data_IF_163348174686
#
_entry.id   IF_163348174686
#
_cell.length_a   1.000
_cell.length_b   1.000
_cell.length_c   1.000
_cell.angle_alpha   90.00
_cell.angle_beta   90.00
_cell.angle_gamma   90.00
#
_symmetry.space_group_name_H-M   'P 1'
#
loop_
_entity.id
_entity.type
_entity.pdbx_description
1 polymer ?
#
# COMPACT_ATOMS: atom_id res chain seq x y z
N UNK A 1 -18.73 10.44 4.12
CA UNK A 1 -19.84 9.34 3.81
C UNK A 1 -19.63 9.60 2.31
N UNK A 2 -18.75 8.61 1.80
CA UNK A 2 -18.67 7.93 0.74
C UNK A 2 -18.78 6.68 0.46
N UNK A 3 -20.01 5.77 0.10
CA UNK A 3 -20.09 4.11 -0.14
C UNK A 3 -20.20 3.88 -1.65
N UNK A 4 -19.60 3.82 -2.71
CA UNK A 4 -19.69 2.85 -3.68
C UNK A 4 -18.96 2.47 -4.41
N UNK A 5 -17.97 1.50 -4.34
CA UNK A 5 -17.23 1.21 -5.64
C UNK A 5 -17.38 -0.36 -5.55
N UNK A 6 -18.43 -0.52 -6.69
CA UNK A 6 -19.07 -1.92 -6.98
C UNK A 6 -18.91 -3.23 -6.53
N UNK A 7 -19.25 -4.12 -5.85
CA UNK A 7 -19.97 -4.74 -5.13
C UNK A 7 -20.28 -5.82 -3.79
N UNK A 8 -21.21 -5.34 -2.86
CA UNK A 8 -21.88 -6.15 -2.09
C UNK A 8 -20.41 -6.58 -0.87
N UNK A 9 -20.20 -5.37 -0.18
CA UNK A 9 -19.86 -5.12 1.03
C UNK A 9 -18.69 -4.29 1.24
N UNK A 10 -19.18 -2.81 2.00
CA UNK A 10 -18.52 -2.11 3.04
C UNK A 10 -17.30 -2.68 4.12
N UNK A 11 -16.55 -2.40 4.25
CA UNK A 11 -15.50 -2.55 5.63
C UNK A 11 -14.54 -1.32 5.92
N UNK A 12 -15.12 -1.60 7.03
CA UNK A 12 -14.53 -0.01 7.71
C UNK A 12 -13.00 -0.97 8.74
N UNK A 13 -12.26 -0.27 8.61
CA UNK A 13 -10.77 -0.83 9.39
C UNK A 13 -10.60 0.40 10.65
N UNK A 14 -10.28 -0.35 11.47
CA UNK A 14 -8.98 0.09 12.67
C UNK A 14 -8.23 -0.20 12.99
N UNK A 15 -7.21 0.30 12.73
CA UNK A 15 -5.55 0.07 13.15
C UNK A 15 -4.55 -0.47 11.76
N UNK A 16 -3.47 -0.69 11.73
CA UNK A 16 -2.69 -1.25 11.41
C UNK A 16 -2.87 -2.64 10.74
N UNK A 17 -4.42 -3.23 11.18
CA UNK A 17 -4.86 -4.59 11.05
C UNK A 17 -5.41 -5.12 9.94
N UNK A 18 -4.96 -5.78 9.20
CA UNK A 18 -5.79 -7.05 8.54
C UNK A 18 -5.92 -6.46 6.57
N UNK A 19 -4.89 -6.21 6.00
CA UNK A 19 -5.14 -6.70 4.24
C UNK A 19 -5.22 -8.02 4.43
N UNK A 20 -4.53 -9.16 5.40
CA UNK A 20 -4.40 -10.08 4.80
C UNK A 20 -5.79 -11.53 5.51
N UNK A 21 -6.26 -11.16 6.87
CA UNK A 21 -7.34 -11.78 7.73
C UNK A 21 -8.57 -11.41 6.32
N UNK A 22 -8.66 -10.30 6.23
CA UNK A 22 -10.15 -9.95 5.48
C UNK A 22 -9.78 -9.94 3.76
N UNK A 23 -8.64 -10.08 3.44
CA UNK A 23 -8.34 -10.69 2.16
C UNK A 23 -9.53 -12.13 2.02
N UNK A 24 -8.49 -12.75 2.92
CA UNK A 24 -8.95 -14.31 3.58
C UNK A 24 -10.58 -14.56 3.58
N UNK A 25 -10.59 -14.04 4.29
CA UNK A 25 -12.35 -13.79 4.74
C UNK A 25 -13.33 -13.56 3.86
N UNK A 26 -12.62 -12.52 2.46
CA UNK A 26 -13.95 -12.28 1.49
C UNK A 26 -13.91 -13.27 0.68
N UNK A 27 -12.22 -14.09 0.13
CA UNK A 27 -12.60 -14.82 -0.43
C UNK A 27 -12.77 -15.92 -0.16
N UNK A 28 -13.07 -16.36 0.72
CA UNK A 28 -13.66 -17.24 1.65
C UNK A 28 -15.48 -17.56 1.10
N UNK A 29 -16.10 -15.90 1.28
CA UNK A 29 -17.23 -15.96 1.24
C UNK A 29 -18.02 -15.76 -0.76
N UNK A 30 -16.54 -16.07 -1.27
CA UNK A 30 -16.73 -16.08 -2.74
C UNK A 30 -18.22 -15.15 -3.33
N UNK A 31 -18.00 -13.83 -2.50
CA UNK A 31 -18.68 -12.72 -3.26
C UNK A 31 -17.96 -11.26 -4.51
N UNK A 32 -16.94 -12.33 -4.96
CA UNK A 32 -16.05 -12.04 -5.65
C UNK A 32 -15.85 -12.83 -7.00
N UNK A 33 -16.12 -12.18 -8.44
CA UNK A 33 -15.76 -12.81 -9.59
C UNK A 33 -14.38 -13.06 -10.02
N UNK A 34 -13.70 -13.75 -9.44
CA UNK A 34 -12.14 -14.56 -10.11
C UNK A 34 -11.45 -13.40 -11.08
N UNK A 35 -12.47 -13.52 -12.38
CA UNK A 35 -11.74 -13.02 -13.78
C UNK A 35 -11.99 -11.48 -13.82
N UNK A 36 -12.50 -10.69 -12.65
CA UNK A 36 -12.54 -8.83 -12.79
C UNK A 36 -11.34 -9.04 -11.90
N UNK A 37 -10.97 -7.66 -12.07
CA UNK A 37 -9.68 -6.65 -11.24
C UNK A 37 -10.32 -6.97 -9.95
N UNK A 38 -9.50 -7.31 -8.73
CA UNK A 38 -9.97 -6.45 -7.49
C UNK A 38 -9.05 -5.92 -6.67
N UNK A 39 -10.25 -5.27 -6.24
CA UNK A 39 -9.08 -3.50 -5.62
C UNK A 39 -9.32 -3.42 -4.40
N UNK A 40 -8.83 -3.33 -3.21
CA UNK A 40 -8.80 -3.12 -1.71
C UNK A 40 -9.13 -1.32 -1.70
N UNK A 41 -9.87 -0.87 -1.14
CA UNK A 41 -9.96 0.79 -1.06
C UNK A 41 -9.74 0.26 0.55
N UNK A 42 -8.43 1.23 1.21
CA UNK A 42 -8.43 1.25 2.41
C UNK A 42 -8.35 2.76 3.16
N UNK A 43 -9.04 3.09 3.78
CA UNK A 43 -9.13 4.35 4.95
C UNK A 43 -7.72 4.68 5.36
N UNK A 44 -6.67 5.70 4.72
CA UNK A 44 -5.78 5.91 5.61
C UNK A 44 -5.58 6.68 6.49
N UNK A 45 -7.05 7.50 6.68
CA UNK A 45 -7.35 8.35 7.42
C UNK A 45 -6.68 7.88 8.99
N UNK A 46 -6.57 6.23 9.47
CA UNK A 46 -6.43 5.84 10.66
C UNK A 46 -4.78 5.42 10.97
N UNK A 47 -4.12 6.08 9.66
CA UNK A 47 -2.57 5.20 9.34
C UNK A 47 -1.80 6.38 10.16
N UNK A 48 -2.57 7.60 9.67
CA UNK A 48 -1.75 9.39 10.04
C UNK A 48 -1.69 10.41 9.49
N UNK A 49 -1.25 11.37 9.68
CA UNK A 49 -1.49 12.93 9.27
C UNK A 49 -0.65 12.60 7.46
N UNK A 50 0.68 12.45 7.83
CA UNK A 50 1.31 11.82 6.27
C UNK A 50 0.42 10.71 5.57
N UNK A 51 0.97 11.23 4.18
CA UNK A 51 0.46 10.59 2.97
C UNK A 51 1.98 8.75 3.20
N UNK A 52 2.92 9.70 3.17
CA UNK A 52 4.10 9.11 3.11
C UNK A 52 4.11 8.47 4.73
N UNK A 53 4.74 7.29 4.46
CA UNK A 53 5.37 6.78 6.04
C UNK A 53 6.80 6.85 5.57
N UNK A 54 7.49 6.17 6.91
CA UNK A 54 9.02 5.86 7.02
C UNK A 54 9.87 5.96 5.82
N UNK A 55 10.48 6.84 5.65
CA UNK A 55 11.19 7.00 4.15
C UNK A 55 10.78 7.36 2.72
N UNK A 56 9.79 8.22 3.40
CA UNK A 56 9.51 8.93 2.17
C UNK A 56 8.27 7.96 1.32
N UNK A 57 8.04 6.81 1.41
CA UNK A 57 7.10 5.37 0.57
C UNK A 57 6.13 5.68 1.13
N UNK A 58 4.78 5.55 -0.15
CA UNK A 58 3.34 5.80 0.09
C UNK A 58 2.92 4.77 1.54
N UNK A 59 2.14 5.18 2.68
CA UNK A 59 1.98 4.14 3.71
C UNK A 59 1.05 3.32 3.18
N UNK A 60 0.27 2.81 1.77
CA UNK A 60 -0.41 2.20 1.60
C UNK A 60 0.02 0.95 0.93
N UNK A 61 1.50 1.84 0.58
CA UNK A 61 2.25 0.56 -0.25
C UNK A 61 3.40 0.10 0.97
N UNK A 62 3.44 1.13 1.75
CA UNK A 62 3.73 -0.17 3.48
C UNK A 62 3.12 -0.66 3.90
N UNK A 63 1.99 -1.07 3.88
CA UNK A 63 1.39 -2.24 4.04
C UNK A 63 1.19 -3.31 3.52
N UNK A 64 1.41 -3.58 1.80
CA UNK A 64 1.21 -4.35 1.44
C UNK A 64 2.89 -5.02 0.42
N UNK A 65 3.97 -4.23 0.60
CA UNK A 65 4.82 -4.35 0.39
C UNK A 65 5.81 -4.12 1.70
N UNK A 66 6.71 -5.15 2.03
CA UNK A 66 8.22 -5.19 3.05
C UNK A 66 9.34 -3.74 3.10
N UNK A 67 8.45 -2.56 2.93
CA UNK A 67 9.09 -1.27 3.23
C UNK A 67 9.34 -1.15 4.85
N UNK A 68 10.39 -1.04 5.60
CA UNK A 68 11.07 -0.71 6.58
C UNK A 68 11.70 0.85 6.61
N UNK A 69 12.44 0.92 7.68
CA UNK A 69 12.63 2.41 7.99
C UNK A 69 14.40 2.65 7.22
N UNK A 70 14.61 3.66 6.54
CA UNK A 70 15.84 4.29 6.07
C UNK A 70 16.74 3.26 6.99
N UNK A 71 17.91 2.81 6.61
CA UNK A 71 19.31 2.75 6.93
C UNK A 71 20.16 3.23 6.03
N UNK A 72 21.13 3.73 6.74
CA UNK A 72 22.28 3.93 5.76
C UNK A 72 23.73 3.08 6.56
N UNK A 73 23.97 2.42 5.50
CA UNK A 73 25.67 1.53 6.09
C UNK A 73 26.69 2.56 5.98
N UNK A 74 27.14 2.43 7.68
CA UNK A 74 28.80 3.21 7.26
C UNK A 74 29.58 2.27 7.40
N UNK A 75 31.17 2.60 7.30
CA UNK A 75 32.08 1.78 7.45
C UNK A 75 32.68 2.08 8.71
N UNK A 76 32.46 1.22 9.60
CA UNK A 76 33.09 1.12 10.90
C UNK A 76 34.32 1.69 11.18
N UNK A 77 35.27 1.33 10.03
CA UNK A 77 36.77 1.99 10.04
C UNK A 77 36.84 3.23 9.95
N UNK A 78 35.95 3.88 8.95
CA UNK A 78 36.26 5.15 8.16
C UNK A 78 35.20 6.19 8.03
N UNK A 79 33.96 5.83 8.72
CA UNK A 79 32.95 6.82 9.51
C UNK A 79 32.21 7.23 8.11
N UNK A 80 32.74 6.36 6.91
CA UNK A 80 32.05 7.09 5.52
C UNK A 80 30.94 5.84 5.27
N UNK A 81 30.37 6.71 4.60
CA UNK A 81 28.74 6.11 4.34
C UNK A 81 29.42 5.11 3.26
N UNK A 82 28.90 3.85 3.19
CA UNK A 82 29.50 2.77 2.21
C UNK A 82 27.95 3.17 0.86
N UNK A 83 27.26 3.90 1.00
CA UNK A 83 26.04 3.84 0.20
C UNK A 83 24.95 5.17 0.00
N UNK A 84 23.85 5.39 -0.69
CA UNK A 84 23.17 5.92 0.27
C UNK A 84 22.30 5.78 1.17
N UNK A 85 20.94 6.42 0.90
CA UNK A 85 19.70 5.92 1.86
C UNK A 85 19.47 4.88 1.38
N UNK A 86 18.97 3.58 1.88
CA UNK A 86 17.81 2.49 1.98
C UNK A 86 17.19 2.32 2.48
N UNK A 87 15.91 1.74 2.40
CA UNK A 87 14.86 1.04 2.99
C UNK A 87 15.02 -0.32 3.55
N UNK A 88 15.11 -0.57 4.68
CA UNK A 88 15.44 -1.54 5.12
C UNK A 88 14.19 -2.70 4.91
N UNK A 89 14.65 -4.24 4.89
CA UNK A 89 13.46 -4.87 4.68
C UNK A 89 12.85 -5.08 5.62
N UNK A 90 11.45 -5.02 5.82
CA UNK A 90 10.20 -5.75 6.62
C UNK A 90 9.27 -6.24 6.45
N UNK A 91 9.22 -7.66 6.10
CA UNK A 91 8.13 -8.38 5.73
C UNK A 91 7.67 -8.65 6.78
N UNK A 92 7.86 -8.28 8.23
CA UNK A 92 6.66 -8.33 9.30
C UNK A 92 6.54 -7.18 10.38
N UNK A 93 5.22 -7.05 10.95
CA UNK A 93 4.81 -5.71 11.41
C UNK A 93 4.12 -6.41 12.62
N UNK A 94 4.67 -6.22 14.29
CA UNK A 94 3.93 -6.64 14.90
C UNK A 94 2.83 -5.88 15.59
N UNK A 95 1.74 -6.42 15.91
CA UNK A 95 0.59 -5.98 16.85
C UNK A 95 0.99 -5.66 18.19
N UNK A 96 0.14 -5.05 18.89
CA UNK A 96 0.15 -4.43 20.37
C UNK A 96 -0.03 -5.93 21.22
N UNK A 97 -0.33 -6.94 20.61
CA UNK A 97 -0.70 -8.35 21.35
C UNK A 97 0.33 -9.33 21.21
N UNK A 98 1.59 -8.59 20.38
CA UNK A 98 2.65 -9.37 20.03
C UNK A 98 2.49 -10.36 18.40
N UNK A 99 1.34 -10.45 18.26
CA UNK A 99 0.88 -11.25 16.81
C UNK A 99 1.65 -10.66 15.23
N UNK A 100 2.81 -11.25 14.42
CA UNK A 100 3.50 -10.92 13.54
C UNK A 100 1.79 -10.67 12.59
N UNK A 101 2.26 -9.72 12.26
CA UNK A 101 1.44 -9.24 10.05
C UNK A 101 2.40 -8.99 9.53
N UNK A 102 2.51 -9.81 8.29
CA UNK A 102 2.81 -9.70 7.15
C UNK A 102 2.55 -8.23 6.32
N UNK A 103 3.75 -8.04 6.03
CA UNK A 103 3.67 -6.77 5.04
C UNK A 103 4.03 -7.02 3.65
N UNK A 104 4.74 -8.18 2.98
CA UNK A 104 5.14 -8.77 2.09
C UNK A 104 3.68 -9.34 1.25
N UNK A 105 2.77 -8.50 1.25
CA UNK A 105 1.28 -9.48 0.73
C UNK A 105 1.85 -9.81 -1.06
N UNK A 106 1.96 -8.98 -1.24
CA UNK A 106 1.88 -8.44 -2.78
C UNK A 106 2.98 -9.04 -3.61
N UNK A 107 4.09 -9.41 -2.69
CA UNK A 107 5.33 -10.97 -3.40
C UNK A 107 4.25 -12.04 -3.31
N UNK A 108 3.46 -12.30 -2.58
CA UNK A 108 2.41 -14.25 -2.17
C UNK A 108 1.82 -14.38 -3.25
N UNK A 109 2.48 -15.53 -3.81
CA UNK A 109 1.59 -16.24 -4.64
C UNK A 109 -0.29 -15.85 -3.89
N UNK A 110 -0.41 -16.37 -2.37
CA UNK A 110 -2.27 -16.16 -1.95
C UNK A 110 -2.51 -15.06 -2.28
N UNK A 111 -2.03 -14.02 -2.34
CA UNK A 111 -2.63 -12.49 -3.01
C UNK A 111 -3.06 -12.37 -4.23
N UNK A 112 -2.56 -12.77 -5.03
CA UNK A 112 -2.80 -13.19 -6.87
C UNK A 112 -4.01 -12.27 -7.48
N UNK A 113 -4.95 -12.50 -6.25
CA UNK A 113 -6.51 -12.15 -6.20
C UNK A 113 -6.57 -10.61 -6.25
N UNK A 114 -6.13 -10.15 -5.63
CA UNK A 114 -5.96 -8.65 -5.45
C UNK A 114 -5.35 -7.83 -6.57
N UNK A 115 -5.89 -7.25 -7.17
CA UNK A 115 -5.26 -6.33 -8.39
C UNK A 115 -4.37 -5.06 -7.66
N UNK A 116 -4.98 -4.38 -7.07
CA UNK A 116 -4.32 -3.00 -6.29
C UNK A 116 -4.93 -2.69 -5.29
N UNK A 117 -4.15 -2.15 -4.29
CA UNK A 117 -4.98 -1.34 -3.13
C UNK A 117 -4.86 0.42 -3.23
N UNK A 118 -5.86 0.71 -2.84
CA UNK A 118 -6.03 2.28 -2.88
C UNK A 118 -6.45 2.73 -1.43
N UNK A 119 -5.37 4.03 -1.25
CA UNK A 119 -5.73 5.07 -0.18
C UNK A 119 -5.52 5.88 -0.56
N UNK A 120 -6.12 6.62 0.96
CA UNK A 120 -6.43 8.69 0.90
C UNK A 120 -5.90 8.84 2.45
N UNK A 121 -5.44 9.95 2.88
CA UNK A 121 -4.72 10.15 3.39
C UNK A 121 -5.77 10.95 4.37
N UNK A 122 -6.06 11.16 5.38
CA UNK A 122 -7.19 12.30 6.84
C UNK A 122 -6.71 13.37 6.67
N UNK A 123 -5.30 14.14 5.78
CA UNK A 123 -5.39 15.68 5.95
C UNK A 123 -6.45 16.03 4.88
N UNK A 124 -6.54 15.32 4.43
CA UNK A 124 -7.93 15.82 3.14
C UNK A 124 -9.17 15.80 3.40
N UNK A 125 -9.85 15.69 4.54
CA UNK A 125 -10.79 16.03 5.32
C UNK A 125 -10.73 17.48 5.51
N UNK A 126 -9.71 18.22 5.57
CA UNK A 126 -9.75 20.44 5.57
C UNK A 126 -10.42 20.54 4.65
N UNK A 127 -11.07 21.23 4.65
CA UNK A 127 -12.34 21.87 3.87
C UNK A 127 -11.03 22.76 3.46
N UNK A 128 -10.02 23.49 3.19
CA UNK A 128 -8.90 24.59 2.52
C UNK A 128 -7.99 23.37 2.05
N UNK A 129 -7.84 22.28 2.07
CA UNK A 129 -6.75 21.62 1.12
C UNK A 129 -8.17 20.78 -0.28
N UNK A 130 -9.24 20.75 -0.32
CA UNK A 130 -9.63 20.39 -1.36
C UNK A 130 -9.95 20.92 -2.97
N UNK A 131 -9.59 22.24 -2.91
CA UNK A 131 -8.83 23.52 -4.01
C UNK A 131 -7.06 23.11 -4.23
N UNK A 132 -6.61 22.38 -3.75
CA UNK A 132 -5.15 22.03 -3.71
C UNK A 132 -4.95 21.32 -4.49
N UNK A 133 -6.66 20.31 -4.81
CA UNK A 133 -6.52 18.93 -5.42
C UNK A 133 -7.51 18.89 -6.75
N UNK A 134 -7.95 19.86 -6.56
CA UNK A 134 -9.46 19.87 -7.83
C UNK A 134 -10.55 19.70 -7.49
N UNK A 135 -10.79 19.29 -6.02
CA UNK A 135 -12.14 18.75 -5.43
C UNK A 135 -11.79 17.45 -4.69
N UNK A 136 -10.61 16.40 -5.45
CA UNK A 136 -10.33 15.04 -5.21
C UNK A 136 -9.58 15.45 -4.14
N UNK A 137 -9.57 14.37 -3.14
CA UNK A 137 -7.87 14.01 -2.59
C UNK A 137 -6.95 12.94 -3.28
N UNK A 138 -5.80 13.11 -3.18
CA UNK A 138 -4.90 12.69 -4.21
C UNK A 138 -5.04 10.64 -3.36
N UNK A 139 -5.56 10.22 -4.19
CA UNK A 139 -5.22 8.82 -3.87
C UNK A 139 -4.21 8.09 -4.53
N UNK A 140 -3.40 7.69 -3.60
CA UNK A 140 -2.52 6.28 -4.02
C UNK A 140 -3.05 5.15 -4.01
N UNK A 141 -2.27 4.61 -5.32
CA UNK A 141 -2.91 3.00 -6.49
C UNK A 141 -1.52 2.45 -5.93
N UNK A 142 -1.74 1.51 -5.05
CA UNK A 142 -0.38 0.79 -4.89
C UNK A 142 -0.55 -0.55 -6.19
N UNK A 143 -0.29 -1.00 -7.06
CA UNK A 143 -0.03 -2.40 -7.88
C UNK A 143 0.27 -3.14 -7.35
N UNK A 144 -0.62 -4.54 -7.34
CA UNK A 144 0.07 -5.89 -7.48
C UNK A 144 0.33 -6.69 -8.87
N UNK A 145 2.20 -6.61 -8.23
CA UNK A 145 2.93 -7.01 -9.53
C UNK A 145 2.36 -8.21 -9.78
N UNK A 146 2.26 -9.17 -8.65
CA UNK A 146 1.60 -10.75 -9.17
C UNK A 146 -0.19 -10.92 -9.30
N UNK A 147 -0.58 -10.13 -9.54
CA UNK A 147 -2.15 -9.61 -10.07
C UNK A 147 -2.65 -10.53 -11.38
N UNK A 148 -3.57 -11.56 -10.86
CA UNK A 148 -3.99 -12.38 -11.70
C UNK A 148 -4.53 -11.57 -13.02
N UNK A 149 -5.34 -10.40 -12.43
CA UNK A 149 -6.43 -9.78 -13.31
C UNK A 149 -5.80 -8.19 -13.14
N UNK A 150 -4.40 -7.86 -13.31
CA UNK A 150 -4.02 -6.48 -12.95
C UNK A 150 -4.72 -5.20 -13.78
N UNK A 151 -4.85 -4.15 -13.22
CA UNK A 151 -5.29 -3.28 -13.62
C UNK A 151 -4.96 -2.52 -14.88
N UNK A 152 -5.18 -1.54 -15.52
CA UNK A 152 -4.96 -0.85 -16.50
C UNK A 152 -3.70 0.24 -16.10
N UNK A 153 -2.96 0.46 -16.70
CA UNK A 153 -1.79 1.69 -16.07
C UNK A 153 -1.50 2.84 -16.84
N UNK A 154 -2.21 3.86 -16.75
CA UNK A 154 -2.81 4.85 -15.83
C UNK A 154 -4.37 3.82 -15.43
N UNK A 155 -4.75 3.46 -14.40
CA UNK A 155 -6.33 3.11 -14.40
C UNK A 155 -6.84 4.76 -13.36
N UNK A 156 -6.71 5.06 -12.63
CA UNK A 156 -7.57 6.11 -11.84
C UNK A 156 -6.95 7.58 -11.91
N UNK A 157 -8.00 8.57 -13.06
CA UNK A 157 -7.75 9.54 -13.05
C UNK A 157 -7.30 10.47 -11.87
N UNK A 158 -6.32 11.29 -11.59
CA UNK A 158 -5.74 11.86 -10.58
C UNK A 158 -5.22 11.59 -9.65
N UNK A 159 -5.21 9.94 -9.07
CA UNK A 159 -4.50 9.88 -8.36
C UNK A 159 -2.91 9.61 -8.89
N UNK A 160 -2.02 8.93 -7.38
CA UNK A 160 -0.50 8.76 -7.83
C UNK A 160 -0.61 7.40 -7.84
N UNK A 161 -0.04 6.91 -8.44
CA UNK A 161 0.02 5.24 -8.98
C UNK A 161 1.61 4.62 -9.08
N UNK A 162 1.70 3.74 -8.00
CA UNK A 162 3.13 3.23 -8.09
C UNK A 162 2.83 2.00 -8.36
N UNK A 163 3.98 1.31 -8.77
CA UNK A 163 4.34 0.04 -9.88
C UNK A 163 5.57 -0.87 -8.87
N UNK A 164 5.71 -1.99 -8.61
CA UNK A 164 7.05 -2.57 -8.17
C UNK A 164 7.78 -2.79 -9.75
N UNK A 165 9.00 -2.03 -9.85
CA UNK A 165 9.83 -2.18 -10.94
C UNK A 165 11.00 -3.40 -10.80
N UNK A 166 11.50 -3.55 -9.61
CA UNK A 166 12.21 -4.76 -9.25
C UNK A 166 12.33 -5.01 -7.59
N UNK A 167 12.00 -6.46 -7.27
CA UNK A 167 12.20 -6.99 -6.47
C UNK A 167 13.20 -8.27 -6.69
N UNK A 168 14.44 -8.51 -5.40
CA UNK A 168 15.20 -9.58 -5.36
C UNK A 168 14.81 -9.97 -4.08
N UNK A 169 15.59 -10.87 -3.54
CA UNK A 169 15.64 -10.78 -1.99
C UNK A 169 16.77 -9.93 -1.34
N UNK A 170 15.57 -9.22 -0.47
CA UNK A 170 16.00 -8.37 0.34
C UNK A 170 16.28 -6.45 -0.21
N UNK A 171 15.76 -6.34 -1.74
CA UNK A 171 15.66 -5.06 -2.72
C UNK A 171 14.02 -5.41 -2.96
N UNK A 172 13.67 -3.72 -2.65
CA UNK A 172 12.41 -3.67 -3.49
C UNK A 172 13.12 -2.02 -4.05
N UNK A 173 12.22 -1.88 -5.28
CA UNK A 173 12.13 -0.65 -5.84
C UNK A 173 10.42 -0.34 -6.23
N UNK A 174 9.72 0.80 -5.87
CA UNK A 174 9.15 1.10 -6.15
C UNK A 174 8.89 2.57 -6.91
N UNK A 175 8.35 2.57 -8.32
CA UNK A 175 8.37 3.81 -8.60
C UNK A 175 6.89 4.12 -9.29
N UNK A 176 6.99 5.75 -9.34
CA UNK A 176 5.49 6.47 -9.77
C UNK A 176 5.57 6.18 -11.11
N UNK A 177 4.16 6.10 -11.35
CA UNK A 177 4.04 5.73 -12.64
C UNK A 177 3.25 7.07 -13.25
N UNK A 178 2.99 7.63 -14.65
CA UNK A 178 3.57 8.48 -15.39
C UNK A 178 2.17 8.68 -15.12
N UNK A 179 1.28 9.60 -15.27
CA UNK A 179 -0.01 10.32 -15.10
C UNK A 179 -0.46 10.26 -16.41
#
# INVERSE_FOLDING_TARGET
MISKICAGSTFTFTGWIAPTRLIRSIMTRRTVDPKLPFVIAVNTCRLGGDTLGIGGVPLAAMAVLPFGSPQAHVDVQTGQPLGGWQLSWQDTVLKANGEEIPTDNFLQEDYRCVSAIVGCSGFYAFPDDRDKFCGQPPYYVIHNPLAANPLPRPWLPGAIEYAVTAHDTHRLQLDQLPA
#
